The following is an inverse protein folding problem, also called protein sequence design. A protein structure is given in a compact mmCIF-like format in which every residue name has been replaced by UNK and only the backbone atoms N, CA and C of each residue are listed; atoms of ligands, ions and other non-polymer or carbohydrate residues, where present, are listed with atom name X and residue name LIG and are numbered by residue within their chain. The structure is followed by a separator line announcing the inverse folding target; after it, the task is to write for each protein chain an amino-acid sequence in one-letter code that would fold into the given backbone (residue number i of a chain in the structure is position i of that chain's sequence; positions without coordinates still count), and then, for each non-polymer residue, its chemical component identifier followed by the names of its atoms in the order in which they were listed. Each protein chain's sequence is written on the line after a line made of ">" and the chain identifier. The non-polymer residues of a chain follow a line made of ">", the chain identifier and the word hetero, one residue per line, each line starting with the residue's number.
data_IF_873599863157
#
_entry.id   IF_873599863157
#
_cell.length_a   1.000
_cell.length_b   1.000
_cell.length_c   1.000
_cell.angle_alpha   90.00
_cell.angle_beta   90.00
_cell.angle_gamma   90.00
#
_symmetry.space_group_name_H-M   'P 1'
#
loop_
_entity.id
_entity.type
_entity.pdbx_description
1 polymer ?
#
# COMPACT_ATOMS: atom_id res chain seq x y z
N UNK A 1 -96.29 -31.53 -18.55
CA UNK A 1 -95.61 -30.24 -19.62
C UNK A 1 -94.02 -30.10 -18.92
N UNK A 2 -92.99 -30.43 -18.36
CA UNK A 2 -92.09 -30.74 -17.58
C UNK A 2 -90.73 -30.00 -18.27
N UNK A 3 -90.73 -28.73 -17.62
CA UNK A 3 -89.51 -27.99 -18.23
C UNK A 3 -88.10 -27.94 -17.34
N UNK A 4 -86.85 -28.44 -18.52
CA UNK A 4 -85.59 -28.88 -17.41
C UNK A 4 -85.11 -27.91 -18.00
N UNK A 5 -84.11 -27.29 -16.51
CA UNK A 5 -83.32 -25.87 -16.98
C UNK A 5 -81.61 -26.85 -16.72
N UNK A 6 -80.83 -26.63 -17.26
CA UNK A 6 -79.83 -26.57 -17.54
C UNK A 6 -78.76 -25.41 -17.19
N UNK A 7 -78.10 -26.16 -15.95
CA UNK A 7 -76.85 -25.02 -15.41
C UNK A 7 -76.22 -25.25 -16.06
N UNK A 8 -75.57 -23.86 -16.77
CA UNK A 8 -74.01 -24.22 -17.29
C UNK A 8 -73.06 -23.73 -16.28
N UNK A 9 -72.21 -24.81 -15.92
CA UNK A 9 -70.96 -24.23 -14.99
C UNK A 9 -69.76 -23.60 -15.83
N UNK A 10 -69.82 -22.44 -15.68
CA UNK A 10 -68.45 -21.35 -16.01
C UNK A 10 -67.17 -21.77 -15.06
N UNK A 11 -66.75 -22.80 -15.19
CA UNK A 11 -65.20 -22.72 -14.72
C UNK A 11 -64.38 -21.42 -15.05
N UNK A 12 -63.90 -20.46 -13.97
CA UNK A 12 -62.91 -19.81 -14.53
C UNK A 12 -61.34 -20.41 -13.94
N UNK A 13 -60.63 -20.43 -15.26
CA UNK A 13 -59.06 -20.65 -14.75
C UNK A 13 -58.20 -19.36 -14.92
N UNK A 14 -58.16 -19.30 -13.41
CA UNK A 14 -57.27 -17.93 -13.18
C UNK A 14 -55.64 -18.76 -13.68
N UNK A 15 -55.18 -18.36 -14.05
CA UNK A 15 -53.43 -18.26 -14.89
C UNK A 15 -52.79 -17.64 -14.09
N UNK A 16 -51.98 -18.36 -12.49
CA UNK A 16 -51.50 -17.55 -11.95
C UNK A 16 -49.95 -17.64 -12.40
N UNK A 17 -49.64 -16.81 -13.25
CA UNK A 17 -48.40 -16.22 -13.94
C UNK A 17 -47.05 -16.11 -12.65
N UNK A 18 -46.76 -16.48 -12.00
CA UNK A 18 -45.69 -16.48 -11.57
C UNK A 18 -44.23 -16.44 -12.10
N UNK A 19 -44.16 -14.37 -12.05
CA UNK A 19 -42.57 -14.11 -12.65
C UNK A 19 -41.51 -14.67 -11.57
N UNK A 20 -40.90 -15.16 -11.93
CA UNK A 20 -39.45 -15.82 -11.09
C UNK A 20 -38.91 -14.55 -11.73
N UNK A 21 -38.77 -13.04 -11.30
CA UNK A 21 -37.50 -12.64 -11.94
C UNK A 21 -36.33 -12.78 -11.14
N UNK A 22 -35.26 -12.99 -11.87
CA UNK A 22 -33.86 -13.44 -11.95
C UNK A 22 -33.33 -12.55 -11.31
N UNK A 23 -33.08 -11.97 -10.19
CA UNK A 23 -31.97 -11.18 -10.32
C UNK A 23 -30.78 -11.64 -10.20
N UNK A 24 -30.17 -11.31 -11.78
CA UNK A 24 -28.97 -11.47 -11.60
C UNK A 24 -27.95 -10.26 -10.87
N UNK A 25 -27.67 -11.07 -10.02
CA UNK A 25 -26.18 -10.42 -9.14
C UNK A 25 -25.47 -9.95 -10.55
N UNK A 26 -25.22 -8.77 -11.18
CA UNK A 26 -24.08 -8.41 -12.09
C UNK A 26 -23.18 -8.59 -11.25
N UNK A 27 -22.17 -9.61 -10.79
CA UNK A 27 -21.12 -9.64 -10.59
C UNK A 27 -20.21 -8.56 -10.58
N UNK A 28 -19.90 -7.46 -10.16
CA UNK A 28 -19.11 -6.11 -10.46
C UNK A 28 -18.03 -6.72 -10.60
N UNK A 29 -17.81 -6.62 -12.30
CA UNK A 29 -16.17 -6.86 -12.97
C UNK A 29 -15.38 -6.00 -12.36
N UNK A 30 -14.17 -6.29 -11.38
CA UNK A 30 -13.31 -5.32 -10.74
C UNK A 30 -12.65 -4.95 -12.15
N UNK A 31 -12.75 -3.72 -11.95
CA UNK A 31 -11.55 -2.86 -12.97
C UNK A 31 -10.41 -3.39 -13.31
N UNK A 32 -10.09 -3.62 -14.23
CA UNK A 32 -8.78 -4.11 -15.31
C UNK A 32 -7.25 -3.59 -14.47
N UNK A 33 -6.24 -4.27 -14.15
CA UNK A 33 -5.11 -3.57 -13.86
C UNK A 33 -4.85 -2.44 -14.80
N UNK A 34 -3.79 -1.22 -14.17
CA UNK A 34 -2.82 -0.96 -14.79
C UNK A 34 -2.25 -1.61 -15.89
N UNK A 35 -2.40 -0.82 -17.42
CA UNK A 35 -0.89 -1.28 -18.17
C UNK A 35 -0.46 -0.55 -18.20
N UNK A 36 1.06 -1.27 -18.57
CA UNK A 36 2.64 -0.53 -18.77
C UNK A 36 2.71 0.73 -18.91
N UNK A 37 1.42 1.58 -20.07
CA UNK A 37 1.50 2.22 -21.01
C UNK A 37 0.75 3.78 -19.89
N UNK A 38 0.04 3.09 -19.43
CA UNK A 38 -0.61 3.73 -18.19
C UNK A 38 -0.23 4.16 -16.95
N UNK A 39 1.05 3.76 -16.22
CA UNK A 39 1.78 3.37 -15.37
C UNK A 39 2.83 4.30 -15.92
N UNK A 40 3.25 4.64 -16.99
CA UNK A 40 4.30 5.42 -17.80
C UNK A 40 3.93 6.41 -17.91
N UNK A 41 2.41 6.80 -18.33
CA UNK A 41 1.77 8.21 -18.30
C UNK A 41 1.99 8.96 -17.11
N UNK A 42 1.60 8.09 -15.68
CA UNK A 42 1.67 8.44 -14.92
C UNK A 42 2.95 8.73 -14.12
N UNK A 43 3.71 8.11 -14.25
CA UNK A 43 5.28 8.39 -13.87
C UNK A 43 6.21 9.69 -14.58
N UNK A 44 5.88 9.79 -15.60
CA UNK A 44 5.87 10.94 -16.54
C UNK A 44 5.69 12.41 -16.40
N UNK A 45 4.57 12.41 -15.59
CA UNK A 45 3.36 13.60 -15.35
C UNK A 45 4.22 14.50 -14.94
N UNK A 46 4.32 15.93 -15.51
CA UNK A 46 5.11 16.62 -15.46
C UNK A 46 5.42 17.42 -13.80
N UNK A 47 4.31 17.50 -13.37
CA UNK A 47 3.74 17.91 -11.73
C UNK A 47 4.45 17.28 -10.81
N UNK A 48 4.97 15.75 -11.12
CA UNK A 48 5.61 15.19 -10.16
C UNK A 48 6.96 15.95 -9.62
N UNK A 49 7.58 16.26 -8.80
CA UNK A 49 8.47 16.79 -7.85
C UNK A 49 9.86 16.23 -8.34
N UNK A 50 10.69 16.72 -8.36
CA UNK A 50 12.11 16.55 -8.62
C UNK A 50 12.80 15.41 -7.88
N UNK A 51 12.22 15.51 -6.50
CA UNK A 51 12.58 14.99 -5.32
C UNK A 51 12.01 13.26 -5.28
N UNK A 52 10.67 13.48 -5.87
CA UNK A 52 10.23 12.06 -6.22
C UNK A 52 10.54 11.52 -7.38
N UNK A 53 10.87 12.23 -8.65
CA UNK A 53 11.76 11.51 -9.65
C UNK A 53 13.37 11.01 -9.03
N UNK A 54 13.69 11.35 -8.65
CA UNK A 54 14.84 10.92 -7.62
C UNK A 54 14.64 9.50 -7.00
N UNK A 55 14.15 9.73 -6.33
CA UNK A 55 13.18 8.18 -5.40
C UNK A 55 13.10 7.12 -6.46
N UNK A 56 12.16 7.43 -7.65
CA UNK A 56 12.21 6.32 -9.02
C UNK A 56 13.35 6.02 -9.15
N UNK A 57 14.28 6.28 -9.34
CA UNK A 57 15.72 5.51 -9.18
C UNK A 57 16.28 4.55 -8.33
N UNK A 58 15.68 4.39 -7.58
CA UNK A 58 15.62 3.30 -6.37
C UNK A 58 14.42 2.72 -6.15
N UNK A 59 13.08 3.08 -6.19
CA UNK A 59 12.15 2.15 -5.63
C UNK A 59 11.38 1.73 -6.72
N UNK A 60 12.18 2.12 -7.91
CA UNK A 60 11.55 1.26 -9.38
C UNK A 60 9.92 1.11 -9.68
N UNK A 61 9.39 2.52 -9.51
CA UNK A 61 7.74 2.36 -8.91
C UNK A 61 7.20 2.18 -10.68
N UNK A 62 7.52 1.65 -11.78
CA UNK A 62 7.08 1.22 -12.71
C UNK A 62 6.71 0.15 -12.54
N UNK A 63 7.84 -0.68 -12.06
CA UNK A 63 7.71 -2.31 -11.83
C UNK A 63 6.97 -2.59 -10.14
N UNK A 64 7.12 -1.55 -9.46
CA UNK A 64 6.40 -2.26 -8.45
C UNK A 64 5.02 -1.97 -8.26
N UNK A 65 4.78 -0.91 -9.06
CA UNK A 65 3.12 -0.79 -9.65
C UNK A 65 2.29 -2.00 -10.38
N UNK A 66 3.49 -2.46 -11.43
CA UNK A 66 2.91 -3.61 -12.13
C UNK A 66 3.39 -4.69 -11.49
N UNK A 67 4.27 -4.59 -10.45
CA UNK A 67 3.87 -6.13 -9.27
C UNK A 67 2.60 -6.21 -8.43
N UNK A 68 2.37 -5.53 -8.20
CA UNK A 68 1.43 -4.78 -7.07
C UNK A 68 -0.02 -5.22 -8.25
N UNK A 69 -0.10 -5.07 -9.04
CA UNK A 69 -1.64 -5.25 -10.06
C UNK A 69 -2.52 -4.21 -9.62
N UNK A 70 -2.22 -2.76 -9.45
CA UNK A 70 -2.89 -1.78 -9.46
C UNK A 70 -3.99 -1.20 -10.59
N UNK A 71 -5.05 -1.21 -9.43
CA UNK A 71 -6.06 -1.03 -10.46
C UNK A 71 -7.25 0.51 -9.54
N UNK A 72 -7.92 0.99 -10.81
CA UNK A 72 -8.79 2.22 -10.50
C UNK A 72 -9.79 1.92 -9.42
N UNK A 73 -10.31 2.61 -8.62
CA UNK A 73 -11.63 2.59 -8.07
C UNK A 73 -10.84 1.94 -6.67
N UNK A 74 -10.01 1.15 -6.41
CA UNK A 74 -9.79 0.82 -4.88
C UNK A 74 -9.64 1.54 -3.88
N UNK A 75 -9.93 1.09 -2.41
CA UNK A 75 -9.59 1.86 -1.42
C UNK A 75 -8.16 1.04 -0.97
N UNK A 76 -7.39 1.94 -0.90
CA UNK A 76 -5.61 1.57 -0.48
C UNK A 76 -5.48 2.10 1.01
N UNK A 77 -4.48 1.34 1.71
CA UNK A 77 -3.68 2.09 2.67
C UNK A 77 -2.06 1.94 2.90
N UNK A 78 -1.23 3.26 2.81
CA UNK A 78 -0.02 3.34 3.21
C UNK A 78 0.01 3.12 4.45
N UNK A 79 0.69 1.76 4.58
CA UNK A 79 0.89 1.82 6.26
C UNK A 79 2.77 2.60 6.53
N UNK A 80 2.43 3.24 7.25
CA UNK A 80 4.21 4.38 7.14
C UNK A 80 4.38 5.11 6.33
N UNK A 81 3.52 5.90 6.02
CA UNK A 81 3.09 6.91 4.38
C UNK A 81 4.93 7.79 4.39
N UNK A 82 5.02 7.93 6.13
CA UNK A 82 6.13 9.21 5.75
C UNK A 82 5.93 10.54 4.82
N UNK A 83 6.91 10.80 4.23
CA UNK A 83 6.62 11.99 3.02
C UNK A 83 5.65 11.65 2.08
N UNK A 84 5.01 10.41 1.73
CA UNK A 84 4.19 10.46 1.04
C UNK A 84 4.19 9.79 -0.71
N UNK A 85 5.69 9.89 -0.79
CA UNK A 85 5.89 9.48 -1.93
C UNK A 85 4.95 8.09 -2.53
N UNK A 86 4.74 7.07 -1.85
CA UNK A 86 4.24 5.85 -1.97
C UNK A 86 2.54 6.08 -2.34
N UNK A 87 2.37 6.90 -1.29
CA UNK A 87 0.75 7.20 -0.69
C UNK A 87 0.52 8.42 -2.36
N UNK A 88 0.99 9.08 -2.80
CA UNK A 88 0.61 9.85 -4.00
C UNK A 88 0.86 8.93 -5.70
N UNK A 89 1.63 7.98 -4.86
CA UNK A 89 2.32 7.22 -6.48
C UNK A 89 0.23 6.10 -6.99
N UNK A 90 -0.24 5.84 -5.28
CA UNK A 90 -0.97 4.75 -4.91
C UNK A 90 -2.54 6.17 -5.44
N UNK A 91 -2.39 6.81 -5.07
CA UNK A 91 -3.43 8.23 -5.63
C UNK A 91 -3.97 8.37 -6.96
N UNK A 92 -2.57 8.45 -7.93
CA UNK A 92 -2.32 8.89 -8.94
C UNK A 92 -2.73 7.50 -9.79
N UNK A 93 -2.82 6.36 -9.24
CA UNK A 93 -2.91 5.21 -9.96
C UNK A 93 -4.06 4.60 -9.90
N UNK A 94 -5.14 5.13 -8.72
CA UNK A 94 -6.36 4.80 -7.90
C UNK A 94 -7.30 5.44 -8.59
N UNK A 95 -7.04 6.90 -9.12
CA UNK A 95 -8.39 7.52 -9.92
C UNK A 95 -9.07 8.34 -8.72
N UNK A 96 -9.34 9.16 -9.59
CA UNK A 96 -10.90 9.66 -8.25
C UNK A 96 -12.13 9.29 -7.72
N UNK A 97 -12.35 7.91 -8.22
CA UNK A 97 -13.41 6.91 -7.66
C UNK A 97 -13.02 5.66 -6.61
N UNK A 98 -11.76 5.90 -6.16
CA UNK A 98 -11.25 5.32 -5.13
C UNK A 98 -10.68 6.27 -4.26
N UNK A 99 -9.73 5.56 -2.76
CA UNK A 99 -9.30 6.19 -1.73
C UNK A 99 -7.98 5.66 -1.71
N UNK A 100 -7.30 6.31 -0.61
CA UNK A 100 -5.91 6.40 -0.74
C UNK A 100 -6.12 7.09 0.95
N UNK A 101 -5.54 5.93 1.97
CA UNK A 101 -5.15 6.70 3.69
C UNK A 101 -3.38 6.42 3.40
N UNK A 102 -3.02 7.19 4.06
CA UNK A 102 -1.57 7.12 4.04
C UNK A 102 -1.66 7.32 6.44
N UNK A 103 -0.91 6.46 6.58
CA UNK A 103 -0.35 5.96 8.45
C UNK A 103 0.48 6.47 8.31
N UNK A 104 0.70 7.32 9.95
CA UNK A 104 2.21 7.40 10.40
C UNK A 104 1.46 7.18 11.83
N UNK A 105 3.10 7.31 12.37
CA UNK A 105 2.76 7.20 14.21
C UNK A 105 2.48 8.49 14.66
N UNK A 106 1.48 8.55 15.63
CA UNK A 106 1.61 9.90 16.34
C UNK A 106 2.56 10.17 16.79
N UNK A 107 3.17 11.72 16.50
CA UNK A 107 4.40 12.44 17.59
C UNK A 107 4.48 12.64 18.84
N UNK A 108 5.31 12.58 19.21
CA UNK A 108 4.89 12.70 21.22
C UNK A 108 5.96 14.33 21.06
N UNK A 109 4.57 15.45 21.22
CA UNK A 109 4.72 16.65 21.11
C UNK A 109 6.47 16.91 22.09
N UNK A 110 6.41 16.34 23.24
CA UNK A 110 7.87 16.54 23.90
C UNK A 110 9.12 15.67 23.81
N UNK A 111 8.94 15.23 22.20
CA UNK A 111 10.28 14.34 21.69
C UNK A 111 10.73 15.20 21.07
N UNK A 112 11.70 15.37 21.04
CA UNK A 112 12.72 16.40 20.01
C UNK A 112 12.56 15.80 18.49
N UNK A 113 12.56 16.42 17.33
CA UNK A 113 12.19 15.99 16.42
C UNK A 113 13.69 14.98 16.78
N UNK A 114 13.36 13.27 15.81
CA UNK A 114 14.37 12.58 15.55
C UNK A 114 15.59 13.14 14.63
N UNK A 115 16.86 13.21 15.15
CA UNK A 115 17.88 13.71 14.10
C UNK A 115 17.81 12.90 12.93
N UNK A 116 17.61 13.05 11.93
CA UNK A 116 17.33 12.24 10.85
C UNK A 116 18.73 11.79 10.57
N UNK A 117 18.62 10.14 11.18
CA UNK A 117 19.53 9.15 10.99
C UNK A 117 18.62 8.67 9.92
N UNK A 118 19.53 8.53 8.69
CA UNK A 118 19.02 8.34 7.59
C UNK A 118 17.74 7.97 7.37
N UNK A 119 16.28 9.36 6.85
CA UNK A 119 15.30 8.72 6.46
C UNK A 119 15.36 7.62 5.12
N UNK A 120 15.03 6.86 5.42
CA UNK A 120 14.79 6.15 3.97
C UNK A 120 14.40 6.76 2.52
N UNK A 121 13.52 8.19 2.69
CA UNK A 121 13.24 8.29 1.49
C UNK A 121 14.55 9.41 0.94
N UNK A 122 16.11 9.61 1.72
CA UNK A 122 16.81 10.20 1.84
C UNK A 122 17.92 9.69 1.51
N UNK A 123 17.78 8.16 1.43
CA UNK A 123 18.99 7.52 0.80
C UNK A 123 19.25 8.08 -0.74
N UNK A 124 19.81 9.26 -1.24
CA UNK A 124 20.44 9.34 -2.56
C UNK A 124 20.73 8.57 -3.67
N UNK A 125 20.75 7.76 -4.08
CA UNK A 125 21.65 7.07 -5.25
C UNK A 125 22.81 7.57 -5.33
N UNK A 126 23.72 7.06 -4.37
CA UNK A 126 25.10 7.41 -4.30
C UNK A 126 25.95 7.98 -6.35
N UNK A 127 25.56 8.58 -6.90
CA UNK A 127 26.15 9.00 -7.85
C UNK A 127 27.64 9.70 -7.51
N UNK A 128 28.53 9.58 -7.78
CA UNK A 128 30.01 10.34 -7.26
C UNK A 128 30.02 11.21 -6.36
N UNK A 129 30.79 12.00 -5.83
CA UNK A 129 30.98 13.45 -5.33
C UNK A 129 31.12 15.05 -6.01
N UNK A 130 30.14 14.91 -6.18
CA UNK A 130 29.83 17.02 -6.34
C UNK A 130 30.24 17.32 -5.44
N UNK A 131 31.43 17.49 -5.00
CA UNK A 131 31.59 18.95 -3.79
C UNK A 131 30.63 19.92 -3.53
N UNK A 132 29.59 20.16 -3.53
CA UNK A 132 28.75 21.07 -3.10
C UNK A 132 28.35 21.13 -1.79
N UNK A 133 28.63 22.56 -0.82
CA UNK A 133 28.38 22.30 0.35
C UNK A 133 26.78 22.23 0.47
N UNK A 134 26.23 20.96 0.74
CA UNK A 134 25.26 21.10 1.53
C UNK A 134 24.23 21.65 2.53
N UNK A 135 23.55 22.43 1.85
CA UNK A 135 22.72 23.12 2.98
C UNK A 135 21.70 22.18 4.03
N UNK A 136 21.59 22.48 4.97
CA UNK A 136 21.39 21.43 6.06
C UNK A 136 20.22 20.77 6.05
N UNK A 137 19.74 19.57 5.95
CA UNK A 137 18.46 19.15 5.32
C UNK A 137 17.30 19.77 6.27
N UNK A 138 16.41 20.18 5.15
CA UNK A 138 15.41 21.16 5.58
C UNK A 138 14.84 19.66 6.60
N UNK A 139 14.18 20.28 8.03
CA UNK A 139 13.22 19.83 8.93
C UNK A 139 11.91 19.03 8.22
N UNK A 140 12.52 17.89 8.56
CA UNK A 140 11.22 16.59 7.55
C UNK A 140 9.81 17.16 8.19
N UNK A 141 8.85 17.88 7.53
CA UNK A 141 7.51 17.67 7.28
C UNK A 141 7.01 16.42 8.12
N UNK A 142 6.31 16.99 9.42
CA UNK A 142 5.11 16.00 9.82
C UNK A 142 4.27 15.26 8.68
N UNK A 143 4.00 13.97 8.63
CA UNK A 143 3.90 12.99 7.64
C UNK A 143 2.01 13.48 7.27
N UNK A 144 1.40 13.68 8.36
CA UNK A 144 -0.02 14.56 7.93
C UNK A 144 0.01 15.54 7.14
N UNK A 145 1.12 16.52 7.01
CA UNK A 145 1.23 18.12 6.90
C UNK A 145 1.91 17.12 5.15
N UNK A 146 3.18 16.51 5.19
CA UNK A 146 3.24 16.17 4.06
C UNK A 146 2.35 15.54 2.82
N UNK A 147 1.00 14.69 3.53
CA UNK A 147 0.39 13.91 2.58
C UNK A 147 -0.93 15.07 2.01
N UNK A 148 -1.43 16.05 3.26
CA UNK A 148 -1.93 17.20 3.09
C UNK A 148 -1.65 18.18 1.27
N UNK A 149 -0.13 18.60 2.10
CA UNK A 149 0.39 19.28 0.81
C UNK A 149 0.44 18.53 -0.62
N UNK A 150 0.44 17.51 -0.49
CA UNK A 150 0.83 16.20 -1.97
C UNK A 150 -0.74 16.42 -2.42
N UNK A 151 -2.19 16.29 -1.67
CA UNK A 151 -3.26 16.22 -1.95
C UNK A 151 -3.91 17.49 -2.96
N UNK A 152 -3.15 18.80 -1.99
CA UNK A 152 -3.50 20.52 -2.66
C UNK A 152 -2.73 20.28 -3.69
N UNK A 153 -1.17 19.70 -4.19
CA UNK A 153 -0.60 19.76 -5.59
C UNK A 153 -1.38 19.09 -6.42
N UNK A 154 -1.91 18.29 -6.02
CA UNK A 154 -2.26 17.33 -7.33
C UNK A 154 -3.78 17.91 -7.65
N UNK A 155 -4.84 18.26 -6.29
CA UNK A 155 -5.71 19.66 -7.12
C UNK A 155 -5.36 20.48 -7.68
N UNK A 156 -4.52 21.23 -7.04
CA UNK A 156 -4.39 22.17 -7.99
C UNK A 156 -3.55 22.22 -9.32
N UNK A 157 -3.14 20.85 -9.48
CA UNK A 157 -2.60 20.40 -11.23
C UNK A 157 -3.58 20.23 -12.06
N UNK A 158 -4.97 19.67 -11.21
CA UNK A 158 -6.12 19.25 -11.99
C UNK A 158 -5.44 17.59 -12.29
N UNK A 159 -4.85 16.87 -11.66
CA UNK A 159 -4.72 15.69 -11.11
C UNK A 159 -5.58 14.81 -11.16
N UNK A 160 -5.98 13.71 -11.97
CA UNK A 160 -6.99 13.01 -11.66
C UNK A 160 -6.88 12.00 -10.54
N UNK A 161 -6.91 12.08 -9.45
CA UNK A 161 -5.98 11.21 -8.64
C UNK A 161 -7.06 10.86 -7.18
N UNK A 162 -7.02 9.77 -6.82
CA UNK A 162 -7.82 9.59 -5.08
C UNK A 162 -7.79 10.25 -4.41
N UNK A 163 -8.46 10.80 -3.34
CA UNK A 163 -8.62 11.46 -2.28
C UNK A 163 -7.38 10.74 -1.23
N UNK A 164 -6.44 11.92 -0.52
CA UNK A 164 -5.64 11.42 0.31
C UNK A 164 -5.99 11.86 1.59
N UNK A 165 -6.25 10.90 2.46
CA UNK A 165 -6.38 10.66 3.76
C UNK A 165 -5.11 10.53 4.45
N UNK A 166 -4.82 11.55 5.48
CA UNK A 166 -3.95 11.35 6.50
C UNK A 166 -4.51 10.63 7.77
N UNK A 167 -3.66 9.40 8.40
CA UNK A 167 -3.89 9.08 9.73
C UNK A 167 -3.22 9.05 10.46
N UNK A 168 -3.21 9.37 11.84
CA UNK A 168 -2.06 9.74 12.91
C UNK A 168 -2.42 8.35 13.92
N UNK A 169 -2.14 7.27 13.31
CA UNK A 169 -2.41 6.28 14.46
C UNK A 169 -1.26 5.07 15.42
N UNK A 170 -1.32 4.76 16.23
CA UNK A 170 -0.52 3.38 16.33
C UNK A 170 0.04 2.98 14.94
N UNK A 171 1.07 1.89 15.34
CA UNK A 171 1.23 0.65 14.10
C UNK A 171 0.06 -0.11 14.69
N UNK A 172 -0.18 -0.30 15.85
CA UNK A 172 -0.50 -1.71 16.98
C UNK A 172 -2.26 -1.57 16.47
N UNK A 173 -2.26 -0.31 15.38
CA UNK A 173 -4.32 -0.42 15.93
C UNK A 173 -4.13 0.65 14.75
N UNK A 174 -3.79 0.53 13.13
CA UNK A 174 -3.07 1.59 12.60
C UNK A 174 -4.48 1.97 11.54
N UNK A 175 -5.62 1.71 11.90
CA UNK A 175 -7.36 1.98 11.35
C UNK A 175 -7.88 2.50 12.08
N UNK A 176 -8.46 3.27 11.89
CA UNK A 176 -10.29 3.80 12.86
C UNK A 176 -11.29 2.29 12.75
N UNK A 177 -12.16 2.70 13.38
CA UNK A 177 -12.63 1.34 13.64
C UNK A 177 -14.23 1.19 12.24
N UNK A 178 -14.28 1.81 11.78
CA UNK A 178 -15.04 2.22 9.99
C UNK A 178 -14.26 1.27 9.13
N UNK A 179 -12.74 1.33 9.22
CA UNK A 179 -12.28 0.37 8.18
C UNK A 179 -10.95 -0.28 8.90
N UNK A 180 -11.34 -0.84 10.01
CA UNK A 180 -11.07 -1.91 11.11
C UNK A 180 -11.69 -3.48 10.05
N UNK A 181 -12.11 -3.44 9.14
CA UNK A 181 -12.74 -4.81 8.69
C UNK A 181 -13.47 -4.81 7.36
N UNK A 182 -12.60 -5.38 6.68
CA UNK A 182 -12.99 -6.01 4.98
C UNK A 182 -13.42 -4.13 4.01
N UNK A 183 -12.56 -3.65 4.52
CA UNK A 183 -12.72 -2.66 3.79
C UNK A 183 -11.74 -1.81 3.14
N UNK A 184 -10.26 -2.69 2.91
CA UNK A 184 -9.30 -2.07 2.68
C UNK A 184 -9.18 -3.07 1.41
N UNK A 185 -8.91 -2.44 -0.19
CA UNK A 185 -8.41 -3.76 -1.33
C UNK A 185 -6.61 -4.06 -1.29
N UNK A 186 -6.20 -2.94 -0.65
CA UNK A 186 -4.48 -3.07 -1.02
C UNK A 186 -3.95 -2.57 0.21
N UNK A 187 -3.38 -3.36 0.79
CA UNK A 187 -2.04 -2.23 2.20
C UNK A 187 -0.73 -2.28 1.47
N UNK A 188 0.01 -1.01 1.32
CA UNK A 188 1.03 -0.96 1.44
C UNK A 188 2.28 -0.73 2.82
N UNK A 189 3.45 -1.68 2.71
CA UNK A 189 4.19 -1.08 3.73
C UNK A 189 5.80 -1.21 3.31
N UNK A 190 6.27 0.04 2.58
CA UNK A 190 7.48 0.15 1.99
C UNK A 190 8.70 0.54 2.91
N UNK A 191 9.71 -0.46 2.65
CA UNK A 191 11.02 -0.22 3.20
C UNK A 191 11.12 0.39 4.97
N UNK A 192 10.05 -0.02 5.30
CA UNK A 192 10.08 0.33 7.03
C UNK A 192 9.25 -0.85 7.98
N UNK A 193 9.75 -1.86 7.37
CA UNK A 193 9.01 -2.90 8.34
C UNK A 193 10.17 -3.59 9.62
N UNK A 194 11.32 -3.49 9.08
CA UNK A 194 12.42 -3.60 9.78
C UNK A 194 12.60 -2.94 11.06
N UNK A 195 12.30 -1.27 10.79
CA UNK A 195 12.01 -0.19 11.66
C UNK A 195 11.53 -0.44 12.81
N UNK A 196 10.00 -1.26 12.47
CA UNK A 196 9.24 -1.62 13.81
C UNK A 196 9.81 -2.14 14.90
N UNK A 197 10.82 -3.05 14.88
CA UNK A 197 11.65 -4.10 15.42
C UNK A 197 12.53 -3.55 16.58
N UNK A 198 13.38 -1.76 16.29
CA UNK A 198 13.88 -1.38 17.13
C UNK A 198 12.49 -0.15 18.34
N UNK A 199 12.10 -0.09 17.39
CA UNK A 199 10.82 0.87 17.82
C UNK A 199 9.91 0.33 18.96
N UNK A 200 10.20 -0.99 19.05
CA UNK A 200 9.04 -1.88 19.98
C UNK A 200 7.70 -1.69 19.72
N UNK A 201 7.39 -1.84 18.47
CA UNK A 201 6.22 -1.95 17.70
C UNK A 201 5.74 -3.97 17.80
N UNK A 202 4.90 -3.60 18.60
CA UNK A 202 3.97 -5.23 18.20
C UNK A 202 3.27 -5.55 17.02
N UNK A 203 4.34 -6.16 15.97
CA UNK A 203 4.67 -6.48 14.69
C UNK A 203 3.23 -7.69 14.40
N UNK A 204 2.72 -8.51 15.50
CA UNK A 204 1.91 -9.00 15.36
C UNK A 204 0.49 -9.01 15.61
N UNK A 205 0.40 -8.13 16.39
CA UNK A 205 -1.20 -7.03 16.54
C UNK A 205 -1.05 -6.55 15.34
N UNK A 206 0.09 -5.31 14.71
CA UNK A 206 -0.31 -4.97 13.38
C UNK A 206 -0.84 -5.37 12.41
N UNK A 207 0.17 -7.01 12.16
CA UNK A 207 -0.26 -7.54 10.99
C UNK A 207 -1.91 -8.13 11.01
N UNK A 208 -2.11 -8.64 12.14
CA UNK A 208 -3.28 -9.25 12.63
C UNK A 208 -4.74 -7.81 12.24
N UNK A 209 -4.57 -6.62 12.54
CA UNK A 209 -5.51 -5.29 12.66
C UNK A 209 -4.95 -4.96 11.01
N UNK A 210 -4.08 -5.20 9.67
CA UNK A 210 -3.82 -4.98 8.56
C UNK A 210 -4.85 -6.20 8.01
N UNK A 211 -4.52 -7.47 8.44
CA UNK A 211 -5.05 -8.95 8.32
C UNK A 211 -7.22 -8.57 8.55
N UNK A 212 -7.40 -7.94 9.31
CA UNK A 212 -8.43 -8.04 9.69
C UNK A 212 -9.39 -6.72 8.57
N UNK A 213 -8.80 -6.02 8.39
CA UNK A 213 -8.93 -4.29 7.75
C UNK A 213 -9.24 -4.93 5.67
N UNK A 214 -8.15 -6.07 5.37
CA UNK A 214 -8.13 -6.08 4.17
C UNK A 214 -9.42 -7.13 3.74
N UNK A 215 -10.31 -6.83 2.31
CA UNK A 215 -11.39 -7.65 2.04
C UNK A 215 -10.64 -9.16 1.86
N UNK A 216 -11.56 -10.39 1.98
CA UNK A 216 -11.04 -11.43 1.16
C UNK A 216 -10.60 -11.18 0.06
N UNK A 217 -9.55 -11.62 0.25
CA UNK A 217 -8.61 -11.71 -1.76
C UNK A 217 -8.06 -10.01 -1.92
N UNK A 218 -7.92 -9.45 -0.69
CA UNK A 218 -7.16 -8.11 -0.73
C UNK A 218 -5.18 -8.65 -0.39
N UNK A 219 -4.83 -7.42 -0.84
CA UNK A 219 -3.13 -7.28 -0.81
C UNK A 219 -2.66 -7.18 0.15
N UNK A 220 -1.45 -7.50 0.73
CA UNK A 220 -0.54 -6.68 1.28
C UNK A 220 0.74 -6.89 0.74
N UNK A 221 1.06 -5.50 0.16
CA UNK A 221 2.52 -6.01 -0.13
C UNK A 221 3.38 -5.24 0.64
N UNK A 222 4.92 -5.58 0.47
CA UNK A 222 5.71 -5.35 1.65
C UNK A 222 7.34 -5.01 0.78
N UNK A 223 7.88 -4.19 0.69
CA UNK A 223 9.47 -4.00 0.51
C UNK A 223 10.30 -3.84 1.11
N UNK A 224 11.06 -4.51 1.73
CA UNK A 224 12.19 -3.99 2.81
C UNK A 224 13.74 -3.98 2.51
N UNK A 225 14.62 -3.73 3.05
CA UNK A 225 16.10 -3.92 3.03
C UNK A 225 16.10 -5.31 3.68
N UNK A 226 16.81 -6.23 2.84
CA UNK A 226 17.29 -8.01 3.09
C UNK A 226 18.28 -7.94 4.32
N UNK A 227 18.07 -8.48 5.26
CA UNK A 227 18.76 -8.98 6.43
C UNK A 227 19.90 -10.15 5.78
N UNK A 228 20.49 -10.90 6.56
CA UNK A 228 21.93 -11.81 6.50
C UNK A 228 20.80 -13.14 7.12
N UNK A 229 20.99 -14.20 6.69
CA UNK A 229 20.46 -15.77 7.30
C UNK A 229 20.66 -15.49 8.63
N UNK A 230 19.45 -15.65 9.47
CA UNK A 230 20.04 -15.96 10.99
C UNK A 230 19.85 -14.92 11.27
N UNK A 231 19.97 -13.61 11.48
CA UNK A 231 19.45 -12.64 11.96
C UNK A 231 18.45 -12.26 12.29
N UNK A 232 17.30 -12.55 11.73
CA UNK A 232 16.09 -12.37 11.92
C UNK A 232 15.72 -10.53 12.03
N UNK A 233 15.88 -10.04 12.97
CA UNK A 233 15.38 -8.20 13.42
C UNK A 233 15.80 -7.76 13.98
N UNK A 234 17.22 -9.13 14.41
CA UNK A 234 18.25 -8.17 15.78
C UNK A 234 19.40 -7.16 14.68
N UNK A 235 19.27 -7.07 13.59
CA UNK A 235 19.97 -5.28 13.00
C UNK A 235 19.05 -4.13 12.84
N UNK A 236 17.51 -4.00 13.19
CA UNK A 236 16.85 -3.20 13.21
C UNK A 236 16.87 -2.05 12.98
N UNK A 237 17.75 -1.83 14.51
CA UNK A 237 18.48 -0.66 14.72
C UNK A 237 19.90 0.13 14.74
N UNK A 238 20.38 -1.39 13.97
CA UNK A 238 22.12 -0.82 13.52
C UNK A 238 22.31 -0.75 11.70
N UNK A 239 21.64 -1.66 11.23
CA UNK A 239 21.89 -1.81 10.24
C UNK A 239 20.44 -1.70 9.11
N UNK A 240 19.25 -1.21 9.78
CA UNK A 240 18.40 -1.33 9.15
C UNK A 240 18.19 -2.32 7.92
N UNK A 241 18.18 -3.38 8.94
CA UNK A 241 17.89 -4.74 7.79
C UNK A 241 16.67 -5.82 8.77
N UNK A 242 15.93 -6.85 7.81
CA UNK A 242 15.53 -7.41 8.59
C UNK A 242 15.21 -9.19 7.31
N UNK A 243 15.88 -10.09 8.24
CA UNK A 243 15.36 -11.36 7.34
C UNK A 243 14.30 -11.64 6.66
N UNK A 244 14.60 -11.95 5.21
CA UNK A 244 13.41 -12.27 4.47
C UNK A 244 12.15 -12.77 4.77
N UNK A 245 12.89 -13.87 5.21
CA UNK A 245 12.20 -15.50 5.95
C UNK A 245 11.56 -15.47 7.21
N UNK A 246 12.39 -14.42 8.19
CA UNK A 246 11.78 -13.85 9.65
C UNK A 246 10.37 -13.13 9.43
N UNK A 247 10.33 -12.21 8.06
CA UNK A 247 9.38 -10.85 7.88
C UNK A 247 8.24 -11.79 7.23
N UNK A 248 8.67 -12.91 6.59
CA UNK A 248 7.38 -13.57 5.62
C UNK A 248 6.92 -14.77 6.81
N UNK A 249 8.00 -15.31 7.96
CA UNK A 249 6.83 -15.92 8.57
C UNK A 249 6.24 -14.92 10.22
N UNK A 250 6.11 -13.95 10.14
CA UNK A 250 5.62 -13.24 11.03
C UNK A 250 4.37 -12.23 10.19
N UNK A 251 4.26 -12.49 8.83
CA UNK A 251 2.87 -12.32 8.06
C UNK A 251 2.13 -13.29 7.89
N UNK A 252 2.81 -14.13 7.29
CA UNK A 252 2.54 -15.73 7.44
C UNK A 252 1.33 -16.17 8.65
N UNK A 253 1.68 -16.09 9.55
CA UNK A 253 1.19 -16.07 11.23
C UNK A 253 0.21 -15.37 11.76
N UNK A 254 -0.22 -13.92 10.87
CA UNK A 254 -1.54 -13.49 11.22
C UNK A 254 -2.39 -14.04 9.96
N UNK A 255 -2.16 -15.04 9.23
CA UNK A 255 -3.59 -15.81 8.67
C UNK A 255 -3.21 -15.43 7.05
N UNK A 256 -1.68 -14.70 6.38
CA UNK A 256 -1.49 -14.33 5.01
C UNK A 256 -1.19 -15.24 4.48
N UNK A 257 -1.37 -15.27 3.23
CA UNK A 257 -0.76 -16.54 2.54
C UNK A 257 0.43 -15.58 1.33
N UNK A 258 1.72 -15.72 1.50
CA UNK A 258 2.29 -15.51 0.11
C UNK A 258 1.90 -15.56 -1.05
N UNK A 259 2.04 -14.84 -2.04
CA UNK A 259 1.32 -14.92 -3.50
C UNK A 259 2.21 -15.36 -4.92
N UNK A 260 3.27 -14.07 -4.46
CA UNK A 260 4.23 -13.41 -5.47
C UNK A 260 5.88 -12.62 -4.55
N UNK A 261 6.76 -12.80 -5.33
CA UNK A 261 8.17 -12.61 -4.81
C UNK A 261 8.68 -11.30 -6.06
N UNK A 262 8.85 -10.13 -5.54
CA UNK A 262 9.46 -9.44 -6.61
C UNK A 262 11.07 -9.31 -6.84
N UNK A 263 11.83 -9.49 -7.75
CA UNK A 263 12.70 -9.55 -8.23
C UNK A 263 14.00 -8.05 -8.31
N UNK A 264 12.89 -7.45 -8.85
CA UNK A 264 13.49 -6.31 -9.14
C UNK A 264 14.23 -5.44 -8.42
N UNK A 265 14.33 -5.32 -7.32
CA UNK A 265 15.12 -4.92 -6.53
C UNK A 265 16.20 -5.66 -5.99
N UNK A 266 16.54 -6.56 -5.96
CA UNK A 266 17.29 -7.67 -6.21
C UNK A 266 19.00 -6.95 -6.25
N UNK A 267 20.12 -6.94 -4.82
CA UNK A 267 21.37 -7.00 -5.21
C UNK A 267 22.05 -7.45 -5.13
N UNK A 268 22.24 -9.13 -5.59
CA UNK A 268 22.89 -9.92 -4.98
C UNK A 268 24.75 -9.76 -4.77
N UNK A 269 25.41 -7.92 -5.12
CA UNK A 269 26.45 -7.43 -4.57
C UNK A 269 26.35 -7.14 -3.38
N UNK A 270 25.31 -7.04 -2.77
CA UNK A 270 25.51 -6.20 -1.36
C UNK A 270 25.39 -7.36 -0.35
N UNK A 271 26.71 -7.16 0.58
CA UNK A 271 26.77 -8.39 1.63
C UNK A 271 25.74 -8.25 2.77
N UNK A 272 25.28 -7.24 2.93
CA UNK A 272 24.49 -7.22 3.78
C UNK A 272 24.94 -6.88 4.87
N UNK A 273 26.30 -6.16 5.50
CA UNK A 273 26.86 -6.14 6.85
C UNK A 273 26.95 -4.35 7.06
N UNK A 274 26.71 -3.76 6.23
CA UNK A 274 26.42 -2.63 6.41
C UNK A 274 25.01 -1.92 5.89
N UNK A 275 24.55 -0.43 7.21
CA UNK A 275 23.65 -0.11 6.52
C UNK A 275 23.33 0.75 5.35
N UNK A 276 25.23 1.74 4.99
CA UNK A 276 24.96 1.69 3.43
C UNK A 276 26.19 1.30 2.79
N UNK A 277 26.69 0.32 1.66
CA UNK A 277 26.70 -0.72 1.42
C UNK A 277 28.53 0.04 0.92
N UNK A 278 29.70 -0.83 1.27
CA UNK A 278 30.77 0.04 0.80
C UNK A 278 31.93 -1.22 0.14
N UNK A 279 32.20 -0.80 -1.19
CA UNK A 279 32.01 0.83 -2.18
C UNK A 279 30.59 0.82 -2.31
N UNK A 280 29.84 1.86 -2.64
CA UNK A 280 28.47 2.50 -2.60
C UNK A 280 28.11 1.85 -3.98
N UNK A 281 26.61 0.96 -3.50
CA UNK A 281 25.95 0.53 -4.13
C UNK A 281 24.79 0.08 -3.88
N UNK A 282 23.49 -0.10 -4.51
CA UNK A 282 21.94 -0.48 -3.79
C UNK A 282 22.24 -1.50 -2.84
N UNK A 283 21.02 -1.15 -1.92
CA UNK A 283 21.31 -2.06 -0.78
C UNK A 283 20.57 -3.20 -1.38
N UNK A 284 20.42 -4.45 -1.29
CA UNK A 284 19.80 -5.75 -1.38
C UNK A 284 18.63 -5.47 -1.13
N UNK A 285 17.35 -5.50 -1.63
CA UNK A 285 16.21 -5.36 -1.23
C UNK A 285 15.14 -6.25 -1.86
N UNK A 286 13.93 -6.60 -1.18
CA UNK A 286 12.88 -8.09 -1.28
C UNK A 286 11.35 -7.26 -1.85
N UNK A 287 11.01 -7.47 -2.19
CA UNK A 287 9.23 -7.68 -2.47
C UNK A 287 8.59 -8.27 -2.22
N UNK A 288 7.43 -8.75 -1.42
CA UNK A 288 6.69 -9.81 -1.02
C UNK A 288 5.46 -9.19 -1.25
N UNK A 289 4.61 -10.33 -1.42
CA UNK A 289 2.89 -9.46 -2.06
C UNK A 289 2.33 -10.93 -1.36
N UNK A 290 1.38 -10.90 -0.28
CA UNK A 290 0.82 -11.33 0.48
C UNK A 290 -0.54 -11.40 0.10
N UNK A 291 -1.75 -12.06 -0.02
CA UNK A 291 -2.96 -12.21 -0.05
C UNK A 291 -4.07 -12.68 0.94
N UNK A 292 -4.91 -12.03 1.29
CA UNK A 292 -5.90 -12.44 2.80
C UNK A 292 -6.66 -13.53 1.71
N UNK A 293 -6.34 -14.77 2.37
CA UNK A 293 -7.32 -15.86 1.74
C UNK A 293 -8.95 -15.55 1.71
#
# INVERSE_FOLDING_TARGET
>A
MKITRDKALVAIIITVVLLLGTHATEAEQASPTLSPAQIIEILSSPDRTAADRTNDLRRKPEQMLGFIGIRPGIVAFDLSAAGGYTTELLARSIGPTGKVYGQSRPRDPNQAPASSSVREGDSRPNLAPVATPAAPPAASRPSPVALADREVRLREAGIPAAPIVALSRPFEDPLPSDLASEQIDLVTLMFNYHDLGHLGVDRAAMNRAVFRALKPGGLFVIADHAGRPGTGISESGTLHRIEESFLRQEVEAAGFRLVEEGMFLRNPNDPRDKNTPDPPQPKDEFVLKFVRP
#
